data_IF_283887486747
#
_entry.id   IF_283887486747
#
_cell.length_a   1.000
_cell.length_b   1.000
_cell.length_c   1.000
_cell.angle_alpha   90.00
_cell.angle_beta   90.00
_cell.angle_gamma   90.00
#
_symmetry.space_group_name_H-M   'P 1'
#
loop_
_entity.id
_entity.type
_entity.pdbx_description
1 polymer ?
#
# COMPACT_ATOMS: atom_id res chain seq x y z
N UNK A 1 -3.67 4.05 -6.81
CA UNK A 1 -4.33 2.77 -6.58
C UNK A 1 -6.14 3.72 -6.46
N UNK A 2 -6.86 3.17 -7.49
CA UNK A 2 -7.98 3.73 -7.28
C UNK A 2 -9.20 2.38 -7.56
N UNK A 3 -10.32 2.41 -6.85
CA UNK A 3 -11.58 1.36 -7.02
C UNK A 3 -12.11 1.92 -8.22
N UNK A 4 -12.63 1.20 -9.29
CA UNK A 4 -13.10 1.90 -10.72
C UNK A 4 -14.12 0.79 -10.72
N UNK A 5 -15.28 0.80 -11.26
CA UNK A 5 -16.21 -0.10 -12.04
C UNK A 5 -15.65 -0.77 -12.91
N UNK A 6 -16.19 -2.19 -12.88
CA UNK A 6 -15.77 -3.19 -14.15
C UNK A 6 -16.39 -2.34 -15.64
N UNK A 7 -17.52 -1.45 -15.52
CA UNK A 7 -17.96 -0.96 -16.92
C UNK A 7 -17.31 -0.06 -16.95
N UNK A 8 -16.28 1.06 -16.19
CA UNK A 8 -15.59 1.93 -16.57
C UNK A 8 -14.20 1.78 -16.92
N UNK A 9 -13.47 0.56 -16.07
CA UNK A 9 -12.59 -0.34 -16.64
C UNK A 9 -12.42 -1.21 -17.88
N UNK A 10 -13.80 -0.93 -18.58
CA UNK A 10 -13.84 -1.75 -19.76
C UNK A 10 -13.92 -0.93 -20.86
N UNK A 11 -14.67 0.58 -20.47
CA UNK A 11 -14.58 1.75 -21.21
C UNK A 11 -13.42 2.43 -21.76
N UNK A 12 -12.54 2.37 -20.70
CA UNK A 12 -11.11 2.67 -20.92
C UNK A 12 -9.81 1.50 -21.15
N UNK A 13 -10.46 0.40 -21.88
CA UNK A 13 -9.78 -0.47 -22.00
C UNK A 13 -8.63 -1.10 -21.75
N UNK A 14 -8.91 -1.31 -20.02
CA UNK A 14 -7.84 -1.47 -18.92
C UNK A 14 -7.67 -3.22 -19.38
N UNK A 15 -6.54 -3.67 -19.38
CA UNK A 15 -5.89 -4.99 -19.22
C UNK A 15 -6.57 -5.49 -17.19
N UNK A 16 -7.36 -6.67 -17.74
CA UNK A 16 -7.09 -7.56 -16.36
C UNK A 16 -5.87 -8.47 -16.13
N UNK A 17 -5.24 -7.67 -15.16
CA UNK A 17 -4.07 -8.75 -14.98
C UNK A 17 -4.13 -10.11 -14.07
N UNK A 18 -4.99 -9.65 -13.15
CA UNK A 18 -5.24 -10.90 -11.82
C UNK A 18 -6.90 -10.30 -11.79
N UNK A 19 -7.15 -12.12 -11.00
CA UNK A 19 -8.43 -11.90 -10.09
C UNK A 19 -8.54 -12.44 -8.75
N UNK A 20 -8.29 -11.53 -7.89
CA UNK A 20 -8.05 -11.86 -6.06
C UNK A 20 -9.35 -12.16 -5.49
N UNK A 21 -9.32 -12.82 -4.43
CA UNK A 21 -10.35 -13.15 -3.75
C UNK A 21 -10.24 -13.38 -1.87
N UNK A 22 -11.05 -12.04 -1.44
CA UNK A 22 -10.53 -11.81 -0.31
C UNK A 22 -11.86 -12.56 1.12
N UNK A 23 -11.05 -13.77 2.27
CA UNK A 23 -11.88 -13.84 2.77
C UNK A 23 -12.65 -13.38 4.46
N UNK A 24 -13.57 -13.25 4.60
CA UNK A 24 -13.87 -13.25 6.09
C UNK A 24 -12.87 -12.03 6.94
N UNK A 25 -12.38 -10.66 6.44
CA UNK A 25 -11.39 -9.83 6.53
C UNK A 25 -12.37 -8.98 7.32
N UNK A 26 -11.99 -7.95 7.96
CA UNK A 26 -12.07 -7.02 8.80
C UNK A 26 -13.06 -5.71 7.77
N UNK A 27 -14.13 -5.09 7.94
CA UNK A 27 -14.57 -4.11 6.64
C UNK A 27 -13.38 -3.31 6.31
N UNK A 28 -12.40 -2.58 7.11
CA UNK A 28 -12.48 -1.22 7.36
C UNK A 28 -10.88 -1.73 6.42
N UNK A 29 -10.52 -3.09 6.25
CA UNK A 29 -9.23 -3.97 5.93
C UNK A 29 -9.27 -4.21 4.02
N UNK A 30 -10.44 -4.31 4.32
CA UNK A 30 -10.66 -5.02 2.22
C UNK A 30 -10.22 -4.08 1.47
N UNK A 31 -10.56 -2.53 1.16
CA UNK A 31 -10.03 -1.65 0.56
C UNK A 31 -8.11 -1.71 0.14
N UNK A 32 -7.81 -1.66 1.58
CA UNK A 32 -6.05 -1.69 1.98
C UNK A 32 -5.87 -3.18 1.24
N UNK A 33 -6.07 -3.90 1.40
CA UNK A 33 -5.96 -5.58 0.70
C UNK A 33 -5.87 -5.51 -0.61
N UNK A 34 -7.23 -5.05 -1.15
CA UNK A 34 -7.09 -4.55 -2.77
C UNK A 34 -6.23 -4.00 -3.11
N UNK A 35 -6.15 -2.52 -2.56
CA UNK A 35 -4.90 -1.86 -3.20
C UNK A 35 -3.11 -2.39 -3.27
N UNK A 36 -3.38 -3.20 -1.81
CA UNK A 36 -1.88 -3.94 -1.57
C UNK A 36 -1.97 -5.00 -2.53
N UNK A 37 -2.89 -5.97 -2.88
CA UNK A 37 -2.61 -6.94 -3.98
C UNK A 37 -2.81 -6.62 -5.61
N UNK A 38 -3.33 -5.51 -5.92
CA UNK A 38 -3.25 -4.97 -6.62
C UNK A 38 -1.98 -4.19 -7.24
N UNK A 39 -1.40 -3.32 -6.07
CA UNK A 39 0.25 -2.86 -6.54
C UNK A 39 1.15 -4.39 -6.96
N UNK A 40 1.01 -5.58 -5.65
CA UNK A 40 1.88 -6.40 -5.28
C UNK A 40 2.04 -7.01 -7.25
N UNK A 41 0.70 -6.98 -7.75
CA UNK A 41 0.24 -7.42 -8.83
C UNK A 41 0.98 -6.59 -10.47
N UNK A 42 1.13 -5.66 -9.95
CA UNK A 42 1.37 -4.39 -11.42
C UNK A 42 0.22 -3.98 -11.76
N UNK A 43 -0.77 -3.88 -11.14
CA UNK A 43 -2.10 -3.24 -11.62
C UNK A 43 -1.83 -1.78 -11.19
N UNK A 44 -2.74 -0.85 -11.33
CA UNK A 44 -2.78 0.26 -11.03
C UNK A 44 -4.72 0.66 -10.58
N UNK A 45 -5.59 -0.40 -10.99
CA UNK A 45 -6.75 0.02 -10.51
C UNK A 45 -7.60 -1.63 -10.02
N UNK A 46 -8.60 -1.48 -9.53
CA UNK A 46 -9.26 -2.70 -9.07
C UNK A 46 -10.53 -2.54 -9.24
N UNK A 47 -11.88 -3.34 -9.18
CA UNK A 47 -13.28 -3.62 -9.31
C UNK A 47 -13.81 -4.88 -8.45
N UNK A 48 -14.53 -4.16 -7.32
CA UNK A 48 -15.00 -5.54 -6.79
C UNK A 48 -16.21 -6.00 -7.98
N UNK A 49 -15.97 -7.67 -8.24
CA UNK A 49 -16.77 -7.57 -9.04
C UNK A 49 -18.52 -8.69 -8.17
N UNK A 50 -18.01 -9.02 -7.24
CA UNK A 50 -18.47 -9.58 -6.10
C UNK A 50 -18.48 -9.64 -4.82
N UNK A 51 -19.66 -9.16 -4.05
CA UNK A 51 -19.50 -8.97 -2.44
C UNK A 51 -19.94 -10.74 -2.09
N UNK A 52 -19.04 -11.28 -1.80
CA UNK A 52 -19.22 -12.98 -0.96
C UNK A 52 -19.98 -12.64 0.66
N UNK A 53 -20.14 -12.09 1.36
CA UNK A 53 -20.57 -11.69 2.55
C UNK A 53 -20.04 -10.10 3.41
N UNK A 54 -20.63 -9.84 3.93
CA UNK A 54 -20.88 -8.87 4.69
C UNK A 54 -20.93 -8.71 6.22
N UNK A 55 -19.93 -7.72 6.95
CA UNK A 55 -20.04 -7.63 8.24
C UNK A 55 -20.46 -6.01 8.70
N UNK A 56 -21.75 -6.38 9.63
CA UNK A 56 -22.52 -4.59 9.76
C UNK A 56 -22.34 -3.85 8.59
N UNK A 57 -23.60 -4.71 7.61
CA UNK A 57 -23.26 -4.17 6.40
C UNK A 57 -22.04 -3.40 5.73
N UNK A 58 -21.25 -3.91 5.75
CA UNK A 58 -19.86 -3.80 4.74
C UNK A 58 -19.09 -4.94 4.36
N UNK A 59 -18.33 -4.63 3.24
CA UNK A 59 -18.18 -5.94 2.75
C UNK A 59 -16.99 -6.30 3.58
N UNK A 60 -16.85 -7.93 4.19
CA UNK A 60 -15.91 -8.50 4.73
C UNK A 60 -15.54 -9.62 3.98
N UNK A 61 -16.16 -9.98 2.74
CA UNK A 61 -15.80 -11.05 2.06
C UNK A 61 -16.05 -10.72 0.14
N UNK A 62 -15.02 -10.59 -0.39
CA UNK A 62 -15.24 -10.24 -1.88
C UNK A 62 -14.32 -10.57 -3.03
N UNK A 63 -14.45 -10.77 -4.02
CA UNK A 63 -14.05 -11.14 -5.25
C UNK A 63 -13.80 -9.81 -6.06
N UNK A 64 -12.51 -9.47 -6.57
CA UNK A 64 -12.27 -8.32 -6.72
C UNK A 64 -11.11 -8.52 -7.97
N UNK A 65 -11.92 -8.21 -9.42
CA UNK A 65 -10.35 -7.97 -10.45
C UNK A 65 -9.69 -6.82 -10.44
N UNK A 66 -8.17 -6.96 -10.80
CA UNK A 66 -7.55 -6.32 -10.91
C UNK A 66 -6.92 -5.74 -11.71
N UNK A 67 -6.43 -4.30 -12.38
CA UNK A 67 -6.31 -3.86 -13.54
C UNK A 67 -5.31 -3.05 -14.09
N UNK A 68 -4.85 -2.87 -15.16
CA UNK A 68 -4.05 -2.09 -15.69
C UNK A 68 -4.14 -1.37 -16.75
N UNK A 69 -4.92 0.05 -16.47
CA UNK A 69 -5.65 1.33 -17.25
C UNK A 69 -4.62 2.15 -18.60
N UNK A 70 -3.45 1.54 -18.26
CA UNK A 70 -2.54 2.23 -18.87
C UNK A 70 -2.14 1.74 -20.41
N UNK A 71 -2.41 2.19 -22.00
CA UNK A 71 -2.29 1.93 -22.94
C UNK A 71 -0.52 2.25 -22.97
N UNK A 72 -0.01 1.67 -22.30
CA UNK A 72 1.55 1.37 -22.89
C UNK A 72 2.10 0.01 -22.01
N UNK A 73 3.02 -0.75 -22.03
CA UNK A 73 4.08 -1.12 -21.23
C UNK A 73 5.03 -0.28 -20.88
N UNK A 74 4.82 -0.33 -19.48
CA UNK A 74 6.00 -0.06 -18.69
C UNK A 74 6.33 -0.65 -17.85
N UNK A 75 7.76 -1.15 -18.20
CA UNK A 75 8.34 -1.66 -16.89
C UNK A 75 8.48 -0.64 -15.61
N UNK A 76 8.60 -1.57 -14.70
CA UNK A 76 8.41 -0.50 -13.36
C UNK A 76 9.26 0.40 -13.61
N UNK A 77 9.27 1.96 -13.82
CA UNK A 77 9.56 3.11 -14.17
C UNK A 77 9.03 3.87 -13.27
N UNK A 78 9.58 4.36 -12.22
CA UNK A 78 9.24 5.56 -10.90
C UNK A 78 8.50 4.69 -10.12
N UNK A 79 8.66 4.70 -8.72
CA UNK A 79 8.25 4.61 -7.66
C UNK A 79 6.99 5.69 -7.37
N UNK A 80 5.85 5.69 -7.62
CA UNK A 80 4.85 6.87 -7.55
C UNK A 80 4.15 5.99 -6.30
N UNK A 81 3.93 7.41 -5.48
CA UNK A 81 3.28 6.96 -4.30
C UNK A 81 2.29 6.33 -4.11
N UNK A 82 1.58 5.42 -3.51
CA UNK A 82 0.36 4.95 -3.67
C UNK A 82 -0.72 5.80 -3.08
N UNK A 83 -2.11 6.55 -3.14
CA UNK A 83 -2.79 7.30 -2.50
C UNK A 83 -3.42 6.65 -1.10
N UNK A 84 -2.99 8.17 -0.27
CA UNK A 84 -2.47 7.92 1.09
C UNK A 84 -1.27 7.65 1.46
N UNK A 85 0.02 7.26 0.58
CA UNK A 85 0.99 7.41 1.49
C UNK A 85 1.77 8.17 1.34
N UNK A 86 1.20 8.99 0.81
CA UNK A 86 2.02 10.57 0.70
C UNK A 86 1.79 11.10 2.21
N UNK A 87 0.74 10.63 2.90
CA UNK A 87 0.33 10.90 4.63
C UNK A 87 1.47 10.16 5.65
N UNK A 88 2.30 9.03 4.87
CA UNK A 88 3.07 8.31 5.69
C UNK A 88 3.94 9.68 5.97
N UNK A 89 4.86 9.41 7.81
CA UNK A 89 6.11 10.50 7.69
C UNK A 89 7.03 9.19 8.73
N UNK A 90 8.56 9.90 8.59
CA UNK A 90 9.30 9.21 9.30
C UNK A 90 9.11 9.31 11.23
N UNK A 91 8.95 8.09 11.89
CA UNK A 91 8.92 8.18 13.42
C UNK A 91 10.56 8.43 14.19
N UNK A 92 10.63 9.79 14.51
CA UNK A 92 11.71 9.87 15.47
C UNK A 92 11.47 8.96 16.75
N UNK A 93 11.93 7.90 17.23
CA UNK A 93 12.25 7.16 18.14
C UNK A 93 12.06 8.23 19.68
N UNK A 94 13.33 9.42 19.55
CA UNK A 94 13.52 10.06 20.43
C UNK A 94 12.14 10.92 21.71
N UNK A 95 11.46 10.87 20.79
CA UNK A 95 10.06 11.55 20.49
C UNK A 95 8.92 10.65 21.12
N UNK A 96 9.06 9.64 21.61
CA UNK A 96 7.93 8.69 22.03
C UNK A 96 7.26 9.11 23.39
N UNK A 97 6.25 9.92 23.30
CA UNK A 97 5.26 9.60 24.40
C UNK A 97 4.93 8.19 23.98
N UNK A 98 4.84 6.98 24.23
CA UNK A 98 4.89 5.50 24.24
C UNK A 98 3.26 4.91 24.11
N UNK A 99 2.65 5.79 24.26
CA UNK A 99 0.78 5.45 24.73
C UNK A 99 0.08 6.43 22.82
N UNK A 100 0.58 6.40 22.19
CA UNK A 100 0.24 7.42 20.99
C UNK A 100 0.63 6.18 19.36
N UNK A 101 1.91 5.11 19.94
CA UNK A 101 1.92 5.10 18.51
C UNK A 101 1.88 3.64 19.11
N UNK A 102 1.37 2.19 17.97
CA UNK A 102 1.65 1.03 18.22
C UNK A 102 2.26 0.50 16.76
N UNK A 103 3.14 -0.16 17.03
CA UNK A 103 4.18 -1.41 15.99
C UNK A 103 3.04 -2.06 15.57
N UNK A 104 3.37 -2.02 13.89
CA UNK A 104 1.97 -2.80 13.35
C UNK A 104 2.62 -4.35 12.77
N UNK A 105 4.02 -3.89 12.08
CA UNK A 105 4.95 -4.90 11.60
C UNK A 105 6.48 -4.51 11.19
N UNK A 106 7.19 -5.49 10.60
CA UNK A 106 8.33 -4.99 10.18
C UNK A 106 8.64 -5.82 9.46
N UNK A 107 9.40 -5.02 8.13
CA UNK A 107 9.30 -5.44 6.44
C UNK A 107 10.87 -4.87 6.23
N UNK A 108 11.15 -5.32 5.00
CA UNK A 108 12.01 -5.12 4.22
C UNK A 108 11.59 -4.93 2.94
N UNK A 109 11.92 -3.35 2.85
CA UNK A 109 12.41 -2.77 1.64
C UNK A 109 13.19 -2.41 0.72
N UNK A 110 12.74 -2.86 -0.41
CA UNK A 110 14.05 -3.01 -1.59
C UNK A 110 13.68 -2.08 -2.68
N UNK A 111 14.49 -0.92 -2.76
CA UNK A 111 14.75 -0.21 -4.15
C UNK A 111 15.70 -0.41 -5.22
N UNK A 112 14.97 -0.77 -6.37
CA UNK A 112 15.90 -0.92 -7.75
C UNK A 112 16.65 0.44 -7.75
N UNK A 113 16.25 1.69 -7.40
CA UNK A 113 16.38 3.23 -7.60
C UNK A 113 16.69 3.85 -6.53
N UNK A 114 18.04 4.28 -6.55
CA UNK A 114 17.90 4.32 -4.42
C UNK A 114 17.27 6.11 -4.19
N UNK A 115 17.12 6.72 -5.42
CA UNK A 115 16.47 7.77 -5.35
C UNK A 115 15.05 7.83 -5.05
N UNK A 116 14.70 6.29 -5.19
CA UNK A 116 12.82 6.31 -4.84
C UNK A 116 12.63 5.11 -3.45
N UNK A 117 13.57 5.25 -3.20
CA UNK A 117 13.49 3.97 -1.60
C UNK A 117 12.74 4.99 -0.74
N UNK A 118 12.43 5.99 -0.98
CA UNK A 118 11.72 6.86 0.58
C UNK A 118 10.17 6.51 -0.24
N UNK A 119 9.70 7.00 -1.54
CA UNK A 119 8.55 6.57 -1.81
C UNK A 119 8.33 4.92 -1.56
N UNK A 120 9.07 3.89 -1.80
CA UNK A 120 9.23 2.41 -1.68
C UNK A 120 9.03 2.18 0.03
N UNK A 121 9.26 2.88 0.44
CA UNK A 121 9.18 2.85 2.45
C UNK A 121 7.56 3.75 2.68
N UNK A 122 7.56 4.54 2.31
CA UNK A 122 5.89 5.26 2.64
C UNK A 122 4.75 4.04 2.21
N UNK A 123 5.27 3.90 0.59
CA UNK A 123 4.13 2.81 0.00
C UNK A 123 4.18 1.84 0.99
N UNK A 124 5.21 0.80 1.07
CA UNK A 124 5.21 -0.42 2.26
C UNK A 124 4.53 0.01 3.20
N UNK A 125 5.19 0.71 4.34
CA UNK A 125 4.01 1.76 5.81
C UNK A 125 2.86 1.52 4.90
N UNK A 126 1.99 2.33 4.15
CA UNK A 126 0.88 2.31 4.31
C UNK A 126 0.29 0.75 3.72
N UNK A 127 0.85 -0.03 3.17
CA UNK A 127 0.35 -1.26 2.77
C UNK A 127 0.63 -1.91 4.11
N UNK A 128 0.91 -1.80 5.04
CA UNK A 128 0.88 -2.99 6.26
C UNK A 128 0.13 -2.15 7.19
N UNK A 129 -0.44 -0.51 6.46
CA UNK A 129 -1.52 0.04 7.78
C UNK A 129 -1.01 0.78 8.52
N UNK A 130 0.14 1.33 8.95
CA UNK A 130 1.03 2.36 9.13
C UNK A 130 0.65 3.69 8.59
N UNK A 131 1.28 4.86 9.72
CA UNK A 131 1.33 5.77 8.80
C UNK A 131 2.18 6.56 9.79
N UNK A 132 3.03 5.82 10.28
CA UNK A 132 4.73 6.50 10.46
C UNK A 132 5.71 4.84 10.07
N UNK A 133 6.86 5.33 9.80
CA UNK A 133 7.89 4.47 9.79
C UNK A 133 9.26 4.93 10.35
N UNK A 134 9.42 3.59 11.05
CA UNK A 134 10.96 3.78 11.37
C UNK A 134 12.08 3.03 10.80
N UNK A 135 13.53 3.12 10.22
CA UNK A 135 14.16 2.90 9.68
C UNK A 135 15.06 2.08 10.54
N UNK A 136 15.09 0.70 11.03
CA UNK A 136 15.92 0.05 11.98
C UNK A 136 17.35 -0.13 11.39
N UNK A 137 17.16 -0.50 10.21
CA UNK A 137 18.18 -1.34 9.50
C UNK A 137 18.62 -1.29 7.96
N UNK A 138 19.82 -0.19 8.02
CA UNK A 138 20.26 -0.36 6.32
C UNK A 138 21.04 -2.19 5.91
N UNK A 139 20.63 -2.13 5.10
CA UNK A 139 20.71 -3.73 4.33
C UNK A 139 21.89 -3.79 3.25
N UNK A 140 21.77 -2.51 2.21
CA UNK A 140 22.18 -2.40 1.09
C UNK A 140 22.67 -0.99 0.83
N UNK A 141 23.26 -1.15 0.01
CA UNK A 141 23.54 0.65 -0.40
C UNK A 141 24.56 0.66 -2.01
N UNK A 142 23.69 1.25 -2.68
CA UNK A 142 24.32 1.61 -4.29
C UNK A 142 24.96 2.85 -4.33
N UNK A 143 25.87 3.33 -4.69
CA UNK A 143 26.67 4.60 -4.78
C UNK A 143 26.42 5.32 -4.04
N UNK A 144 26.58 4.64 -2.56
CA UNK A 144 26.85 5.46 -1.38
C UNK A 144 25.19 5.85 -1.16
N UNK A 145 23.90 5.43 -1.56
CA UNK A 145 22.74 5.51 -0.75
C UNK A 145 22.44 4.55 -0.48
N UNK A 146 21.15 4.48 0.18
CA UNK A 146 20.87 3.06 0.49
C UNK A 146 19.57 2.66 -0.47
N UNK A 147 20.09 1.30 -0.74
CA UNK A 147 19.38 0.49 -1.84
C UNK A 147 17.88 -0.56 -1.10
N UNK A 148 18.39 -0.85 0.20
CA UNK A 148 17.48 -1.85 1.10
C UNK A 148 18.11 -1.36 2.72
N UNK A 149 16.54 -1.43 3.07
CA UNK A 149 16.69 -1.40 3.90
C UNK A 149 15.67 -1.91 5.32
N UNK A 150 15.69 -2.09 6.50
CA UNK A 150 14.18 -2.59 7.58
C UNK A 150 13.69 -1.54 7.87
N UNK A 151 12.46 -1.78 7.78
CA UNK A 151 11.61 -0.68 8.33
C UNK A 151 10.70 -1.45 9.69
N UNK A 152 10.06 -0.26 10.41
CA UNK A 152 9.35 -1.15 11.16
C UNK A 152 8.27 0.18 10.69
N UNK A 153 6.73 -0.27 10.97
CA UNK A 153 6.21 0.22 10.39
C UNK A 153 4.45 0.40 11.68
N UNK A 154 4.66 1.84 12.05
CA UNK A 154 3.99 2.14 13.05
C UNK A 154 2.50 2.60 12.60
N UNK A 155 1.33 2.42 13.19
CA UNK A 155 0.08 2.86 13.55
C UNK A 155 -0.29 4.17 14.68
N UNK A 156 -0.03 5.65 14.83
CA UNK A 156 0.04 6.53 15.47
C UNK A 156 -1.63 6.97 15.55
N UNK A 157 -2.01 7.53 16.70
CA UNK A 157 -2.87 8.21 16.56
C UNK A 157 -2.20 9.69 16.18
N UNK A 158 -3.60 10.53 15.22
CA UNK A 158 -3.49 11.98 15.14
C UNK A 158 -3.77 12.72 16.40
N UNK A 159 -2.79 13.56 16.60
CA UNK A 159 -2.83 14.84 17.64
C UNK A 159 -3.90 15.27 16.94
N UNK A 160 -4.98 15.44 17.95
CA UNK A 160 -6.19 16.34 17.62
C UNK A 160 -4.91 17.94 17.67
N UNK A 161 -5.03 18.86 17.18
CA UNK A 161 -4.73 19.90 17.05
C UNK A 161 -6.25 20.51 17.61
N UNK A 162 -5.89 20.83 18.76
CA UNK A 162 -7.16 21.83 19.78
C UNK A 162 -6.90 23.51 18.95
#
# INVERSE_FOLDING_TARGET
MTAISAALAKEEKCQIIATHSIKDAHPNNVDRELKNVTYAKGGNHFAVIEVMDTKSSRPSSVVAELYNCNERTTEKTDSELLPGAENVKPLIISNMNQKQCTLIDTDVVKSANTDNLDAEIANKTYMLGGNRFHITKVIDTKEGKASSVVIDAYRCGTELTQ
#
